data_IF_355221065602
#
_entry.id   IF_355221065602
#
_cell.length_a   1.000
_cell.length_b   1.000
_cell.length_c   1.000
_cell.angle_alpha   90.00
_cell.angle_beta   90.00
_cell.angle_gamma   90.00
#
_symmetry.space_group_name_H-M   'P 1'
#
loop_
_entity.id
_entity.type
_entity.pdbx_description
1 polymer ?
#
# COMPACT_ATOMS: atom_id res chain seq x y z
N UNK A 1 2.84 3.45 -0.81
CA UNK A 1 4.23 3.44 -0.27
C UNK A 1 4.43 4.98 -0.14
N UNK A 2 4.81 5.41 0.55
CA UNK A 2 4.48 7.05 0.89
C UNK A 2 5.71 7.35 1.51
N UNK A 3 7.14 6.28 1.49
CA UNK A 3 8.26 6.52 2.04
C UNK A 3 9.46 7.29 1.17
N UNK A 4 9.42 6.65 -0.07
CA UNK A 4 10.23 7.24 -1.47
C UNK A 4 9.33 8.24 -2.14
N UNK A 5 9.47 8.56 -3.31
CA UNK A 5 9.79 9.40 -4.48
C UNK A 5 8.41 8.63 -5.04
N UNK A 6 6.91 8.87 -5.27
CA UNK A 6 6.20 7.99 -6.21
C UNK A 6 6.89 7.44 -7.44
N UNK A 7 6.81 6.61 -7.51
CA UNK A 7 6.49 5.85 -9.28
C UNK A 7 5.35 6.19 -9.29
N UNK A 8 4.79 6.50 -10.59
CA UNK A 8 3.70 6.81 -11.11
C UNK A 8 2.52 6.09 -11.17
N UNK A 9 1.77 6.75 -10.10
CA UNK A 9 0.39 5.53 -9.33
C UNK A 9 -0.84 6.31 -9.20
N UNK A 10 -1.66 5.86 -9.88
CA UNK A 10 -3.35 6.46 -9.70
C UNK A 10 -3.98 5.29 -9.18
N UNK A 11 -3.44 4.57 -7.85
CA UNK A 11 -3.77 3.63 -7.11
C UNK A 11 -3.46 3.97 -5.48
N UNK A 12 -4.66 4.68 -4.79
CA UNK A 12 -4.41 4.61 -3.16
C UNK A 12 -5.04 3.11 -2.43
N UNK A 13 -3.99 2.89 -1.92
CA UNK A 13 -4.30 1.71 -1.03
C UNK A 13 -4.99 1.81 0.41
N UNK A 14 -5.58 1.76 0.97
CA UNK A 14 -5.93 2.05 2.06
C UNK A 14 -6.28 1.02 2.80
N UNK A 15 -6.11 0.62 4.35
CA UNK A 15 -6.53 -0.48 5.13
C UNK A 15 -6.91 0.07 6.11
N UNK A 16 -8.66 -0.29 6.18
CA UNK A 16 -9.25 0.34 7.47
C UNK A 16 -10.02 -0.97 7.93
N UNK A 17 -10.23 -0.53 9.67
CA UNK A 17 -10.67 -1.80 10.36
C UNK A 17 -12.16 -2.48 9.93
N UNK A 18 -11.98 -3.42 9.35
CA UNK A 18 -13.20 -4.19 8.90
C UNK A 18 -14.61 -3.55 8.95
N UNK A 19 -14.85 -3.56 10.69
CA UNK A 19 -16.18 -3.10 11.31
C UNK A 19 -16.71 -2.17 10.56
N UNK A 20 -15.71 -1.02 10.10
CA UNK A 20 -16.21 0.48 9.30
C UNK A 20 -16.28 0.52 8.25
N UNK A 21 -15.77 -0.27 7.30
CA UNK A 21 -16.08 -0.88 5.97
C UNK A 21 -17.30 -0.41 5.34
N UNK A 22 -18.94 -0.61 6.04
CA UNK A 22 -20.18 -0.62 6.04
C UNK A 22 -20.12 0.79 6.14
N UNK A 23 -19.83 1.65 7.19
CA UNK A 23 -20.04 3.28 7.27
C UNK A 23 -19.04 4.00 5.91
N UNK A 24 -18.17 3.66 5.85
CA UNK A 24 -17.09 4.38 4.91
C UNK A 24 -17.54 4.08 3.35
N UNK A 25 -18.39 2.81 2.92
CA UNK A 25 -19.28 2.67 1.93
C UNK A 25 -20.18 3.36 1.68
N UNK A 26 -21.49 3.63 2.74
CA UNK A 26 -22.18 4.83 2.68
C UNK A 26 -21.94 6.21 2.79
N UNK A 27 -20.86 6.28 3.36
CA UNK A 27 -19.99 7.79 3.03
C UNK A 27 -19.74 8.11 1.61
N UNK A 28 -19.08 7.40 1.12
CA UNK A 28 -18.56 7.51 -0.42
C UNK A 28 -19.32 7.32 -1.19
N UNK A 29 -20.95 6.76 -1.22
CA UNK A 29 -22.16 6.64 -2.09
C UNK A 29 -22.53 7.91 -1.78
N UNK A 30 -22.32 8.57 -0.94
CA UNK A 30 -23.12 9.98 -0.37
C UNK A 30 -22.22 11.27 -1.41
N UNK A 31 -21.07 10.74 -1.18
CA UNK A 31 -20.26 12.27 -1.65
C UNK A 31 -19.89 11.49 -3.11
N UNK A 32 -20.47 10.76 -3.75
CA UNK A 32 -20.40 10.80 -5.53
C UNK A 32 -19.92 9.78 -5.64
N UNK A 33 -19.20 8.98 -5.31
CA UNK A 33 -18.43 7.51 -5.58
C UNK A 33 -19.22 6.44 -6.06
N UNK A 34 -18.49 6.00 -7.16
CA UNK A 34 -19.07 4.35 -7.58
C UNK A 34 -18.34 3.28 -6.93
N UNK A 35 -18.58 2.18 -5.94
CA UNK A 35 -18.40 1.82 -5.12
C UNK A 35 -18.34 0.37 -6.37
N UNK A 36 -17.15 -0.66 -5.66
CA UNK A 36 -17.76 -1.98 -6.11
C UNK A 36 -17.41 -2.79 -5.03
N UNK A 37 -17.51 -3.88 -4.82
CA UNK A 37 -17.59 -5.13 -3.08
C UNK A 37 -17.02 -5.86 -3.67
N UNK A 38 -16.12 -6.59 -3.00
CA UNK A 38 -15.24 -8.10 -2.92
C UNK A 38 -14.89 -8.44 -1.62
N UNK A 39 -14.51 -9.93 -1.09
CA UNK A 39 -14.70 -10.62 -0.41
C UNK A 39 -13.89 -9.92 0.60
N UNK A 40 -12.86 -9.17 0.09
CA UNK A 40 -11.65 -8.50 1.24
C UNK A 40 -10.90 -7.12 0.90
N UNK A 41 -12.23 -6.95 0.10
CA UNK A 41 -12.13 -5.34 -0.33
C UNK A 41 -13.32 -4.29 -0.83
N UNK A 42 -13.29 -3.45 -0.69
CA UNK A 42 -14.06 -2.03 -1.73
C UNK A 42 -12.96 -1.25 -2.70
N UNK A 43 -13.91 -0.77 -3.38
CA UNK A 43 -12.98 -0.07 -4.75
C UNK A 43 -13.72 0.96 -4.74
N UNK A 44 -13.12 2.50 -4.74
CA UNK A 44 -14.47 3.75 -5.11
C UNK A 44 -13.21 4.29 -5.90
N UNK A 45 -14.58 4.74 -6.76
CA UNK A 45 -14.36 5.44 -8.23
C UNK A 45 -14.69 6.50 -8.16
N UNK A 46 -14.32 7.67 -8.53
CA UNK A 46 -15.31 9.32 -8.54
C UNK A 46 -15.32 9.40 -9.73
N UNK A 47 -16.33 10.12 -10.47
CA UNK A 47 -16.51 10.48 -12.00
C UNK A 47 -15.46 11.52 -12.34
N UNK A 48 -14.92 11.73 -13.05
CA UNK A 48 -13.81 12.52 -14.14
C UNK A 48 -12.61 12.75 -12.96
N UNK A 49 -12.33 11.54 -12.40
CA UNK A 49 -11.25 11.60 -11.23
C UNK A 49 -10.26 10.33 -12.18
N UNK A 50 -8.93 10.53 -12.18
CA UNK A 50 -8.10 9.20 -12.38
C UNK A 50 -7.91 8.46 -11.52
N UNK A 51 -7.71 9.11 -9.88
CA UNK A 51 -7.75 8.31 -9.10
C UNK A 51 -8.63 6.90 -8.81
N UNK A 52 -8.20 6.06 -7.79
CA UNK A 52 -8.61 5.04 -7.77
C UNK A 52 -8.30 4.96 -6.20
N UNK A 53 -9.62 4.68 -5.67
CA UNK A 53 -9.28 4.14 -4.11
C UNK A 53 -9.71 2.55 -4.06
N UNK A 54 -8.60 1.64 -2.94
CA UNK A 54 -9.34 0.63 -2.72
C UNK A 54 -9.01 0.65 -1.29
N UNK A 55 -10.10 0.41 -0.42
CA UNK A 55 -9.83 -0.16 0.96
C UNK A 55 -9.99 -1.73 1.05
N UNK A 56 -9.25 -1.92 1.90
CA UNK A 56 -8.96 -3.54 1.97
C UNK A 56 -9.24 -3.80 3.83
N UNK A 57 -9.50 -4.98 3.64
CA UNK A 57 -10.05 -5.54 5.24
C UNK A 57 -9.54 -6.69 5.42
N UNK A 58 -8.96 -6.89 4.24
CA UNK A 58 -7.58 -8.35 4.42
C UNK A 58 -6.91 -8.48 5.72
N UNK A 59 -7.24 -9.76 6.70
CA UNK A 59 -6.90 -9.45 8.21
C UNK A 59 -5.29 -9.67 8.10
N UNK A 60 -4.69 -9.93 6.99
CA UNK A 60 -3.38 -10.20 7.19
C UNK A 60 -2.70 -8.21 7.64
N UNK A 61 -3.49 -7.19 7.15
CA UNK A 61 -3.53 -5.97 7.35
C UNK A 61 -3.75 -5.18 8.25
N UNK A 62 -4.47 -5.77 9.36
CA UNK A 62 -5.51 -5.66 10.23
C UNK A 62 -4.10 -4.63 11.45
N UNK A 63 -3.28 -5.56 11.54
CA UNK A 63 -2.03 -5.07 12.38
C UNK A 63 -1.64 -3.73 12.24
N UNK A 64 -1.90 -3.06 10.92
CA UNK A 64 -0.96 -2.28 10.51
C UNK A 64 -1.46 -0.54 11.33
N UNK A 65 -2.95 -0.68 11.18
CA UNK A 65 -3.57 -0.03 11.61
C UNK A 65 -3.16 0.97 13.20
N UNK A 66 -2.47 -0.23 14.03
CA UNK A 66 -2.13 -0.22 15.43
C UNK A 66 -0.93 1.00 15.20
N UNK A 67 0.02 0.83 13.99
CA UNK A 67 1.02 1.20 13.98
C UNK A 67 1.47 1.91 12.80
N UNK A 68 1.04 3.33 13.04
CA UNK A 68 1.18 4.58 11.97
C UNK A 68 2.06 5.37 12.01
N UNK A 69 2.23 6.40 11.66
CA UNK A 69 3.11 7.79 11.58
C UNK A 69 2.27 8.44 10.30
N UNK A 70 2.07 10.25 11.02
CA UNK A 70 1.70 11.13 9.90
C UNK A 70 2.77 11.45 9.38
N UNK A 71 2.08 11.68 7.40
CA UNK A 71 2.89 11.80 6.42
C UNK A 71 2.11 12.46 5.79
N UNK A 72 3.03 13.93 4.95
CA UNK A 72 2.49 14.47 4.08
C UNK A 72 2.24 13.56 2.79
N UNK A 73 0.81 13.10 2.38
CA UNK A 73 0.25 12.47 0.79
C UNK A 73 -0.17 13.37 0.42
N UNK A 74 0.51 14.03 -1.05
CA UNK A 74 -0.42 15.09 -1.87
C UNK A 74 -0.68 16.19 -1.07
N UNK A 75 0.08 16.68 0.50
CA UNK A 75 -0.37 18.04 0.64
C UNK A 75 -1.74 17.03 1.72
N UNK A 76 -1.37 16.52 2.07
CA UNK A 76 -2.52 15.95 3.29
C UNK A 76 -1.44 15.26 4.19
N UNK A 77 -1.93 15.52 5.11
CA UNK A 77 -1.63 15.43 6.40
C UNK A 77 -2.11 13.53 6.77
N UNK A 78 -1.82 12.12 6.68
CA UNK A 78 -2.24 11.40 6.49
C UNK A 78 -1.78 10.44 7.38
N UNK A 79 -2.90 9.64 8.38
CA UNK A 79 -2.03 8.29 8.91
C UNK A 79 -1.61 7.61 7.47
N UNK A 80 -0.28 7.10 8.13
CA UNK A 80 0.90 5.75 7.06
C UNK A 80 1.10 4.72 7.73
N UNK A 81 1.31 3.51 7.35
CA UNK A 81 1.46 2.29 8.29
C UNK A 81 2.96 2.53 8.12
N UNK A 82 3.65 2.16 9.10
CA UNK A 82 5.07 2.54 9.41
C UNK A 82 5.98 1.69 8.28
N UNK A 83 7.12 2.25 8.30
CA UNK A 83 8.33 1.62 7.27
C UNK A 83 8.09 0.36 7.20
N UNK A 84 8.23 -0.18 8.52
CA UNK A 84 8.24 -1.78 8.59
C UNK A 84 7.36 -2.73 8.05
N UNK A 85 5.74 -1.93 8.29
CA UNK A 85 4.85 -2.42 8.07
C UNK A 85 4.94 -2.38 6.38
N UNK A 86 5.13 -1.31 5.74
CA UNK A 86 5.37 -0.90 4.10
C UNK A 86 6.24 -2.07 3.85
N UNK A 87 7.08 -2.22 4.31
CA UNK A 87 8.24 -3.20 3.87
C UNK A 87 7.54 -4.52 3.94
N UNK A 88 7.18 -5.01 4.84
CA UNK A 88 6.29 -6.28 4.82
C UNK A 88 5.53 -6.46 4.06
N UNK A 89 4.39 -5.64 3.87
CA UNK A 89 3.00 -5.52 2.91
C UNK A 89 4.14 -5.69 1.95
N UNK A 90 4.80 -4.96 0.97
CA UNK A 90 5.73 -5.26 -0.17
C UNK A 90 6.27 -6.42 -0.37
N UNK A 91 7.41 -7.22 0.63
CA UNK A 91 7.54 -8.31 0.71
C UNK A 91 6.53 -9.74 0.33
N UNK A 92 5.55 -9.74 0.97
CA UNK A 92 4.36 -10.33 1.07
C UNK A 92 3.84 -10.35 -0.77
N UNK A 93 3.67 -9.06 -1.16
CA UNK A 93 3.66 -9.09 -2.54
C UNK A 93 4.64 -9.46 -3.48
N UNK A 94 5.24 -8.99 -2.94
CA UNK A 94 6.62 -9.61 -4.46
C UNK A 94 6.93 -11.28 -4.40
N UNK A 95 6.69 -11.94 -2.78
CA UNK A 95 7.08 -13.66 -3.01
C UNK A 95 5.85 -14.10 -3.57
N UNK A 96 4.25 -13.18 -3.58
CA UNK A 96 3.05 -14.20 -4.57
C UNK A 96 3.89 -14.52 -6.01
N UNK A 97 3.62 -15.38 -5.93
CA UNK A 97 3.73 -16.16 -7.41
C UNK A 97 2.72 -16.25 -8.48
N UNK A 98 1.86 -15.96 -7.89
CA UNK A 98 0.61 -15.90 -8.57
C UNK A 98 0.22 -14.44 -8.70
N UNK A 99 1.37 -13.63 -7.79
CA UNK A 99 1.02 -12.11 -8.69
C UNK A 99 1.80 -12.35 -9.82
N UNK A 100 0.79 -11.02 -10.61
CA UNK A 100 1.17 -10.93 -12.38
C UNK A 100 2.77 -10.01 -12.60
N UNK A 101 3.37 -10.60 -13.10
CA UNK A 101 4.65 -10.26 -13.25
C UNK A 101 5.29 -8.89 -12.70
N UNK A 102 4.41 -8.38 -13.89
CA UNK A 102 4.22 -6.66 -13.71
C UNK A 102 4.71 -5.44 -12.57
N UNK A 103 3.65 -6.41 -11.57
CA UNK A 103 3.06 -5.89 -10.10
C UNK A 103 4.40 -6.69 -9.72
N UNK A 104 5.05 -8.25 -9.07
CA UNK A 104 6.32 -8.17 -8.88
C UNK A 104 7.30 -7.37 -9.36
N UNK A 105 7.40 -7.08 -10.31
CA UNK A 105 8.75 -6.37 -10.39
C UNK A 105 8.43 -4.93 -9.90
N UNK A 106 6.93 -4.25 -9.88
CA UNK A 106 6.85 -3.13 -9.07
C UNK A 106 7.47 -2.83 -7.66
N UNK A 107 6.72 -4.25 -7.19
CA UNK A 107 7.42 -4.58 -5.70
C UNK A 107 8.72 -4.44 -5.30
N UNK A 108 9.50 -5.10 -6.00
CA UNK A 108 10.91 -5.40 -5.69
C UNK A 108 11.31 -3.86 -6.21
N UNK A 109 11.28 -3.29 -7.36
CA UNK A 109 11.67 -1.69 -7.54
C UNK A 109 10.97 -1.12 -6.04
N UNK A 110 10.35 -1.15 -5.28
CA UNK A 110 9.57 -0.47 -4.59
C UNK A 110 10.70 -0.94 -3.05
N UNK A 111 10.73 -1.92 -3.25
CA UNK A 111 11.97 -2.87 -1.83
C UNK A 111 13.15 -2.56 -2.22
N UNK A 112 13.86 -2.38 -3.14
CA UNK A 112 14.85 -1.30 -3.86
C UNK A 112 15.08 -0.49 -3.17
N UNK A 113 14.15 0.50 -3.76
CA UNK A 113 14.35 2.47 -3.44
C UNK A 113 14.07 2.42 -1.79
N UNK A 114 13.51 1.49 -1.17
CA UNK A 114 13.30 2.06 0.46
C UNK A 114 14.29 1.57 0.79
N UNK A 115 15.16 0.40 0.51
CA UNK A 115 16.46 0.45 1.18
C UNK A 115 17.69 0.89 1.00
N UNK A 116 17.59 1.69 -0.27
CA UNK A 116 18.65 2.62 -0.93
C UNK A 116 18.31 3.99 0.28
N UNK A 117 16.65 4.52 0.17
CA UNK A 117 16.63 5.75 0.95
C UNK A 117 16.87 5.38 2.95
N UNK A 118 16.43 4.02 3.05
CA UNK A 118 16.47 3.95 4.52
C UNK A 118 17.35 2.47 4.66
N UNK A 119 18.59 2.73 4.97
CA UNK A 119 19.63 1.68 4.75
C UNK A 119 19.01 0.89 6.32
N UNK A 120 18.50 1.36 7.29
CA UNK A 120 18.44 0.83 8.96
C UNK A 120 17.14 -0.42 8.70
N UNK A 121 16.25 -0.41 7.14
CA UNK A 121 15.46 -1.85 7.00
C UNK A 121 15.93 -2.62 6.60
N UNK A 122 17.60 -3.06 6.40
CA UNK A 122 17.83 -3.81 5.87
C UNK A 122 17.54 -5.14 6.39
N UNK A 123 17.86 -5.66 7.55
CA UNK A 123 17.41 -6.75 8.57
C UNK A 123 16.17 -7.03 7.98
N UNK A 124 14.99 -6.47 7.58
CA UNK A 124 13.82 -6.81 7.34
C UNK A 124 13.34 -7.26 5.75
N UNK A 125 14.69 -6.78 5.00
CA UNK A 125 14.35 -7.51 3.29
C UNK A 125 15.28 -8.65 3.14
N UNK A 126 14.00 -9.33 2.09
CA UNK A 126 14.64 -10.58 1.11
C UNK A 126 16.26 -10.83 0.70
N UNK A 127 16.47 -11.26 1.53
CA UNK A 127 18.30 -12.30 0.78
C UNK A 127 18.70 -11.36 -0.58
N UNK A 128 17.43 -11.83 -1.18
CA UNK A 128 17.74 -11.50 -3.15
C UNK A 128 17.66 -9.86 -3.11
N UNK A 129 16.68 -8.97 -2.38
CA UNK A 129 16.43 -7.84 -2.46
C UNK A 129 18.34 -6.97 -2.24
N UNK A 130 18.90 -7.40 -0.91
CA UNK A 130 19.89 -7.10 -0.28
C UNK A 130 20.72 -7.34 -1.30
N UNK A 131 21.09 -9.08 -1.88
CA UNK A 131 22.34 -9.09 -2.85
C UNK A 131 22.46 -8.42 -3.67
N UNK A 132 21.15 -7.70 -4.34
CA UNK A 132 21.11 -6.94 -5.66
C UNK A 132 21.49 -5.52 -5.42
N UNK A 133 21.68 -5.11 -4.09
CA UNK A 133 22.49 -3.81 -3.78
C UNK A 133 23.78 -3.66 -3.51
N UNK A 134 24.12 -5.14 -3.22
CA UNK A 134 25.66 -5.51 -3.20
C UNK A 134 26.44 -5.55 -4.18
N UNK A 135 25.65 -5.53 -5.23
CA UNK A 135 26.38 -6.05 -7.19
C UNK A 135 26.67 -4.77 -7.55
N UNK A 136 26.03 -4.05 -7.09
CA UNK A 136 25.66 -2.39 -8.24
C UNK A 136 26.38 -1.66 -7.26
#
# INVERSE_FOLDING_TARGET
>A
NCYVEPVYTLDADIVVIASELPAIKDELINAGFSVEEFTHSLNARMPKSDLRIQFSVDPRYQDFVNDTTIRDVLGQQVPVASLANVVRGKVWAWSDERRRLSKRKKDELDLIRILEAYPDVRDLMPAEIRKQLELG
#
